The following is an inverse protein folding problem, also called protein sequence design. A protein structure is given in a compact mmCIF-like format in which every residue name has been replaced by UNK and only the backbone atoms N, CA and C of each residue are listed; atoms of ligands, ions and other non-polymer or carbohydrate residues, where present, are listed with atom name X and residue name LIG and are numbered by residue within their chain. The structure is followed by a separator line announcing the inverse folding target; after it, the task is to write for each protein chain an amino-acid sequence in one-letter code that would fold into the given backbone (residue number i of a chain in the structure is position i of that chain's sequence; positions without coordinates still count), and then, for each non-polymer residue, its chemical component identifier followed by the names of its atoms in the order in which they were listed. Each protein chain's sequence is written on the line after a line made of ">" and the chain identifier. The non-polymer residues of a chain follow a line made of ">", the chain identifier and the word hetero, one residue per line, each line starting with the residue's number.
data_IF_735586370205
#
_entry.id   IF_735586370205
#
_cell.length_a   1.000
_cell.length_b   1.000
_cell.length_c   1.000
_cell.angle_alpha   90.00
_cell.angle_beta   90.00
_cell.angle_gamma   90.00
#
_symmetry.space_group_name_H-M   'P 1'
#
loop_
_entity.id
_entity.type
_entity.pdbx_description
1 polymer ?
#
# COMPACT_ATOMS: atom_id res chain seq x y z
N UNK A 1 -31.19 -16.60 34.95
CA UNK A 1 -32.06 -15.74 34.88
C UNK A 1 -31.28 -15.04 33.86
N UNK A 2 -31.58 -14.71 33.04
CA UNK A 2 -31.30 -13.90 31.79
C UNK A 2 -30.39 -12.40 32.15
N UNK A 3 -29.50 -12.06 31.38
CA UNK A 3 -29.19 -10.67 31.20
C UNK A 3 -29.03 -10.28 29.64
N UNK A 4 -29.60 -9.50 29.32
CA UNK A 4 -29.84 -9.26 27.92
C UNK A 4 -28.78 -8.40 27.32
N UNK A 5 -27.69 -8.43 26.31
CA UNK A 5 -26.57 -7.54 26.00
C UNK A 5 -27.61 -6.23 25.11
N UNK A 6 -27.33 -5.59 25.68
CA UNK A 6 -27.97 -3.97 25.36
C UNK A 6 -26.58 -3.96 24.17
N UNK A 7 -27.33 -3.88 22.53
CA UNK A 7 -27.01 -3.80 21.68
C UNK A 7 -26.99 -1.93 21.17
N UNK A 8 -26.30 -1.24 21.83
CA UNK A 8 -26.77 0.05 21.70
C UNK A 8 -25.92 0.25 20.52
N UNK A 9 -26.56 0.37 19.40
CA UNK A 9 -26.18 0.77 17.80
C UNK A 9 -25.79 2.31 18.47
N UNK A 10 -24.43 2.68 18.46
CA UNK A 10 -23.93 3.86 18.81
C UNK A 10 -23.89 4.82 17.45
N UNK A 11 -25.44 5.78 17.22
CA UNK A 11 -25.43 6.32 15.74
C UNK A 11 -24.00 7.11 16.22
N UNK A 12 -23.08 7.20 15.50
CA UNK A 12 -21.82 7.71 15.16
C UNK A 12 -22.46 9.11 14.13
N UNK A 13 -22.38 10.27 14.81
CA UNK A 13 -22.43 11.43 14.24
C UNK A 13 -22.05 11.39 12.82
N UNK A 14 -22.69 11.66 11.55
CA UNK A 14 -21.70 12.00 10.43
C UNK A 14 -20.46 13.03 10.75
N UNK A 15 -19.41 12.63 10.30
CA UNK A 15 -18.32 13.19 10.19
C UNK A 15 -18.84 14.98 9.47
N UNK A 16 -17.86 15.95 9.34
CA UNK A 16 -18.45 17.22 8.58
C UNK A 16 -18.11 16.82 6.85
N UNK A 17 -16.90 15.75 6.86
CA UNK A 17 -16.85 15.41 5.27
C UNK A 17 -18.05 14.89 4.89
N UNK A 18 -18.42 13.92 5.52
CA UNK A 18 -19.74 13.07 4.78
C UNK A 18 -20.88 13.91 5.02
N UNK A 19 -20.84 14.53 5.72
CA UNK A 19 -22.09 16.06 5.94
C UNK A 19 -21.67 16.43 4.61
N UNK A 20 -20.65 17.53 3.98
CA UNK A 20 -20.12 18.33 2.88
C UNK A 20 -20.44 17.00 1.56
N UNK A 21 -20.18 15.82 1.62
CA UNK A 21 -20.73 14.77 0.54
C UNK A 21 -21.54 14.78 0.35
N UNK A 22 -22.60 14.21 1.37
CA UNK A 22 -23.96 14.50 1.11
C UNK A 22 -24.53 15.70 0.44
N UNK A 23 -24.23 16.87 0.83
CA UNK A 23 -24.74 18.14 0.18
C UNK A 23 -24.70 18.41 -1.09
N UNK A 24 -23.42 17.51 -1.26
CA UNK A 24 -21.90 18.21 -2.59
C UNK A 24 -22.97 16.79 -3.74
N UNK A 25 -23.55 15.69 -3.23
CA UNK A 25 -24.57 14.80 -3.97
C UNK A 25 -25.82 15.19 -4.63
N UNK A 26 -26.44 15.64 -3.53
CA UNK A 26 -27.53 16.26 -3.83
C UNK A 26 -27.60 17.64 -4.74
N UNK A 27 -26.59 18.30 -4.09
CA UNK A 27 -26.69 19.74 -5.68
C UNK A 27 -25.95 19.09 -6.70
N UNK A 28 -25.11 17.86 -7.48
CA UNK A 28 -24.77 17.53 -8.38
C UNK A 28 -26.19 16.62 -8.86
N UNK A 29 -26.43 15.83 -7.89
CA UNK A 29 -27.95 15.47 -9.02
C UNK A 29 -28.82 16.10 -9.41
N UNK A 30 -29.12 17.49 -8.69
CA UNK A 30 -29.88 17.91 -9.49
C UNK A 30 -29.20 18.79 -10.31
N UNK A 31 -28.01 19.19 -10.89
CA UNK A 31 -27.58 19.35 -11.78
C UNK A 31 -27.68 18.09 -13.16
N UNK A 32 -26.72 17.08 -12.42
CA UNK A 32 -26.98 16.20 -13.34
C UNK A 32 -28.66 15.95 -13.94
N UNK A 33 -29.66 15.95 -13.12
CA UNK A 33 -30.94 15.90 -13.55
C UNK A 33 -31.08 17.03 -14.83
N UNK A 34 -30.95 18.72 -14.62
CA UNK A 34 -30.63 19.17 -15.73
C UNK A 34 -29.67 19.53 -16.67
N UNK A 35 -29.08 18.68 -17.09
CA UNK A 35 -27.93 18.53 -18.03
C UNK A 35 -28.11 17.05 -18.94
N UNK A 36 -28.41 16.15 -18.12
CA UNK A 36 -28.51 14.76 -18.41
C UNK A 36 -27.25 14.14 -18.81
N UNK A 37 -27.08 13.14 -19.24
CA UNK A 37 -25.78 12.21 -19.32
C UNK A 37 -25.18 12.63 -20.31
N UNK A 38 -25.76 12.58 -21.40
CA UNK A 38 -25.08 12.92 -22.73
C UNK A 38 -24.02 14.67 -22.72
N UNK A 39 -24.71 15.19 -21.75
CA UNK A 39 -23.75 16.00 -21.89
C UNK A 39 -22.69 15.77 -20.70
N UNK A 40 -23.49 15.63 -19.59
CA UNK A 40 -22.45 15.51 -18.42
C UNK A 40 -21.20 14.32 -18.41
N UNK A 41 -21.57 12.90 -19.31
CA UNK A 41 -20.62 12.18 -18.85
C UNK A 41 -19.31 12.45 -19.71
N UNK A 42 -19.44 13.17 -21.21
CA UNK A 42 -18.32 13.43 -22.14
C UNK A 42 -17.26 14.76 -21.04
N UNK A 43 -18.32 15.75 -20.47
CA UNK A 43 -17.47 16.21 -19.32
C UNK A 43 -16.81 15.74 -17.90
N UNK A 44 -17.50 14.86 -17.40
CA UNK A 44 -16.44 14.32 -16.59
C UNK A 44 -15.44 13.59 -17.48
N UNK A 45 -15.80 12.84 -18.88
CA UNK A 45 -14.19 12.23 -19.04
C UNK A 45 -13.09 12.79 -19.31
N UNK A 46 -13.61 13.71 -20.20
CA UNK A 46 -12.70 15.24 -20.40
C UNK A 46 -12.40 15.95 -19.04
N UNK A 47 -12.72 16.16 -17.92
CA UNK A 47 -12.04 16.55 -17.03
C UNK A 47 -10.70 15.77 -16.35
N UNK A 48 -11.39 13.96 -16.43
CA UNK A 48 -10.62 13.14 -16.08
C UNK A 48 -9.40 12.78 -16.80
N UNK A 49 -9.23 12.54 -18.32
CA UNK A 49 -8.72 13.29 -19.15
C UNK A 49 -7.58 13.85 -19.16
N UNK A 50 -7.97 15.58 -18.52
CA UNK A 50 -7.08 16.50 -18.63
C UNK A 50 -6.48 16.44 -17.08
N UNK A 51 -7.06 15.85 -15.87
CA UNK A 51 -6.43 15.63 -15.03
C UNK A 51 -5.20 14.72 -14.77
N UNK A 52 -5.40 13.28 -15.72
CA UNK A 52 -4.09 12.10 -16.09
C UNK A 52 -3.11 13.07 -16.68
N UNK A 53 -3.69 13.74 -17.71
CA UNK A 53 -2.95 14.64 -18.83
C UNK A 53 -1.97 15.56 -17.94
N UNK A 54 -2.45 16.22 -17.17
CA UNK A 54 -2.02 17.45 -15.99
C UNK A 54 -1.19 16.62 -15.42
N UNK A 55 -1.51 15.85 -14.69
CA UNK A 55 -0.67 15.10 -13.37
C UNK A 55 0.83 14.57 -14.28
N UNK A 56 0.80 13.99 -15.03
CA UNK A 56 1.73 13.53 -16.26
C UNK A 56 2.40 14.54 -16.73
N UNK A 57 1.81 15.62 -17.38
CA UNK A 57 2.89 16.64 -17.91
C UNK A 57 3.45 17.79 -16.40
N UNK A 58 2.72 17.69 -15.58
CA UNK A 58 3.46 18.42 -14.19
C UNK A 58 4.70 17.40 -13.66
N UNK A 59 4.77 15.90 -13.24
CA UNK A 59 5.65 15.03 -12.98
C UNK A 59 6.95 15.60 -14.44
N UNK A 60 7.03 15.60 -15.27
CA UNK A 60 8.27 15.40 -16.19
C UNK A 60 8.33 16.69 -16.41
N UNK A 61 7.89 17.90 -16.53
CA UNK A 61 8.19 19.31 -16.72
C UNK A 61 8.72 19.75 -15.54
N UNK A 62 8.27 19.55 -14.44
CA UNK A 62 8.20 20.18 -12.70
C UNK A 62 9.15 19.08 -12.06
N UNK A 63 9.16 17.90 -12.18
CA UNK A 63 10.09 16.91 -11.57
C UNK A 63 11.73 17.36 -10.97
N UNK A 64 11.77 18.05 -12.33
CA UNK A 64 13.48 18.67 -12.19
C UNK A 64 13.29 19.54 -11.02
N UNK A 65 12.23 20.59 -10.58
CA UNK A 65 12.49 21.72 -9.49
C UNK A 65 12.31 20.63 -8.10
N UNK A 66 12.85 21.95 -7.35
CA UNK A 66 12.99 21.07 -5.88
C UNK A 66 11.84 21.40 -5.36
N UNK A 67 11.09 20.22 -4.71
CA UNK A 67 9.79 20.17 -3.59
C UNK A 67 9.81 21.72 -3.18
N UNK A 68 8.53 21.91 -3.21
CA UNK A 68 8.37 23.21 -2.70
C UNK A 68 6.94 23.85 -2.99
N UNK A 69 6.52 25.22 -2.41
CA UNK A 69 5.69 25.94 -2.72
C UNK A 69 5.23 26.37 -4.04
N UNK A 70 6.31 26.60 -5.25
CA UNK A 70 6.56 26.98 -6.53
C UNK A 70 6.15 25.89 -7.59
N UNK A 71 6.44 24.73 -6.98
CA UNK A 71 6.74 23.92 -7.92
C UNK A 71 5.04 23.40 -7.86
N UNK A 72 4.74 23.25 -6.17
CA UNK A 72 3.13 22.76 -6.18
C UNK A 72 2.05 23.60 -6.98
N UNK A 73 2.38 25.18 -6.63
CA UNK A 73 1.26 25.97 -7.71
C UNK A 73 1.65 25.61 -9.14
N UNK A 74 3.04 25.33 -9.94
CA UNK A 74 2.84 25.14 -11.38
C UNK A 74 2.06 24.04 -11.56
N UNK A 75 2.66 23.10 -10.75
CA UNK A 75 1.68 21.55 -10.88
C UNK A 75 0.24 21.71 -11.36
N UNK A 76 -0.42 21.83 -9.57
CA UNK A 76 -1.97 22.75 -9.20
C UNK A 76 -1.94 23.71 -10.90
N UNK A 77 -1.77 24.51 -11.37
CA UNK A 77 -1.91 25.53 -12.22
C UNK A 77 -2.33 24.65 -13.66
N UNK A 78 -1.35 23.79 -14.51
CA UNK A 78 -1.39 23.04 -15.08
C UNK A 78 -2.51 22.17 -15.42
N UNK A 79 -2.72 21.25 -14.07
CA UNK A 79 -3.47 20.24 -13.35
C UNK A 79 -4.89 21.38 -13.91
N UNK A 80 -4.96 22.06 -12.82
CA UNK A 80 -6.46 22.73 -13.45
C UNK A 80 -6.66 23.55 -14.73
N UNK A 81 -5.84 23.75 -14.83
CA UNK A 81 -6.21 24.13 -16.67
C UNK A 81 -6.56 23.06 -17.58
N UNK A 82 -6.11 21.96 -17.42
CA UNK A 82 -6.07 20.86 -18.43
C UNK A 82 -7.71 20.24 -17.81
N UNK A 83 -8.05 20.51 -16.88
CA UNK A 83 -9.00 19.69 -16.01
C UNK A 83 -10.19 20.66 -17.07
N UNK A 84 -10.22 22.10 -16.57
CA UNK A 84 -11.21 23.17 -17.08
C UNK A 84 -11.39 22.96 -18.52
N UNK A 85 -10.22 23.01 -19.41
CA UNK A 85 -10.06 22.49 -21.16
C UNK A 85 -10.95 21.35 -21.46
N UNK A 86 -10.42 20.07 -20.83
CA UNK A 86 -10.76 18.40 -20.72
C UNK A 86 -12.60 18.69 -20.47
N UNK A 87 -13.01 19.14 -19.64
CA UNK A 87 -14.43 19.55 -19.04
C UNK A 87 -15.10 20.03 -19.73
N UNK A 88 -14.57 21.92 -20.55
CA UNK A 88 -15.35 22.60 -21.26
C UNK A 88 -15.29 21.70 -22.95
N UNK A 89 -14.40 21.23 -23.23
CA UNK A 89 -14.35 20.13 -24.44
C UNK A 89 -15.05 19.10 -24.37
N UNK A 90 -14.97 18.36 -23.09
CA UNK A 90 -16.61 17.41 -23.44
C UNK A 90 -18.13 17.74 -23.31
N UNK A 91 -18.29 18.59 -22.31
CA UNK A 91 -19.29 19.39 -22.37
C UNK A 91 -20.02 20.15 -23.86
N UNK A 92 -18.85 20.60 -25.07
CA UNK A 92 -19.82 20.74 -25.78
C UNK A 92 -19.75 20.06 -26.71
N UNK A 93 -19.04 19.08 -26.65
CA UNK A 93 -19.05 17.94 -27.70
C UNK A 93 -20.57 17.32 -27.03
N UNK A 94 -20.76 16.93 -25.93
CA UNK A 94 -22.13 16.40 -25.13
C UNK A 94 -23.08 17.47 -25.60
N UNK A 95 -23.30 18.76 -25.36
CA UNK A 95 -24.08 19.47 -25.82
C UNK A 95 -24.46 19.82 -27.39
N UNK A 96 -23.37 19.01 -28.27
CA UNK A 96 -23.97 19.00 -29.36
C UNK A 96 -24.55 17.88 -29.94
N UNK A 97 -24.02 16.37 -29.48
CA UNK A 97 -24.66 15.72 -29.18
C UNK A 97 -26.35 15.44 -28.92
N UNK A 98 -26.56 16.07 -27.41
CA UNK A 98 -27.82 16.18 -27.10
C UNK A 98 -28.61 17.06 -27.97
N UNK A 99 -28.52 18.02 -28.70
CA UNK A 99 -28.96 18.76 -30.03
C UNK A 99 -29.84 17.79 -31.22
N UNK A 100 -29.22 16.08 -30.75
CA UNK A 100 -29.88 15.77 -32.07
C UNK A 100 -31.24 14.83 -30.99
N UNK A 101 -31.15 14.68 -30.11
CA UNK A 101 -31.99 13.46 -29.35
C UNK A 101 -33.24 15.18 -29.22
N UNK A 102 -34.55 14.27 -29.93
CA UNK A 102 -35.93 15.09 -29.85
C UNK A 102 -37.01 14.21 -29.01
N UNK A 103 -36.43 12.90 -29.23
CA UNK A 103 -37.71 12.28 -28.16
C UNK A 103 -37.69 12.83 -27.12
N UNK A 104 -39.16 13.40 -26.74
CA UNK A 104 -39.40 12.91 -24.93
C UNK A 104 -39.08 12.48 -23.65
N UNK A 105 -38.79 10.93 -24.52
CA UNK A 105 -39.00 9.83 -23.30
C UNK A 105 -37.28 9.50 -22.87
N UNK A 106 -36.35 9.73 -24.24
CA UNK A 106 -35.05 9.82 -24.43
C UNK A 106 -34.37 10.84 -23.32
N UNK A 107 -34.81 12.16 -23.79
CA UNK A 107 -34.87 13.29 -22.77
C UNK A 107 -34.90 12.84 -21.60
N UNK A 108 -36.45 12.49 -20.88
CA UNK A 108 -36.31 12.07 -19.45
C UNK A 108 -35.17 10.96 -18.88
N UNK A 109 -35.08 9.80 -19.68
CA UNK A 109 -33.80 9.02 -19.43
C UNK A 109 -32.61 9.98 -19.48
N UNK A 110 -32.54 10.38 -20.17
CA UNK A 110 -30.78 11.19 -20.10
C UNK A 110 -30.61 12.01 -18.77
N UNK A 111 -32.05 12.30 -18.44
CA UNK A 111 -32.05 13.05 -17.41
C UNK A 111 -31.63 12.26 -16.04
N UNK A 112 -32.61 11.50 -15.95
CA UNK A 112 -32.41 9.90 -14.80
C UNK A 112 -31.08 9.80 -14.69
N UNK A 113 -30.72 9.03 -16.02
CA UNK A 113 -28.88 8.42 -15.94
C UNK A 113 -28.21 9.81 -15.19
N UNK A 114 -28.49 11.23 -15.77
CA UNK A 114 -27.32 12.24 -15.86
C UNK A 114 -27.18 12.16 -14.33
N UNK A 115 -28.74 12.16 -13.22
CA UNK A 115 -28.50 12.95 -12.14
C UNK A 115 -27.87 11.30 -11.44
N UNK A 116 -27.91 10.28 -11.62
CA UNK A 116 -27.35 9.38 -11.24
C UNK A 116 -25.59 9.25 -11.21
N UNK A 117 -25.53 9.51 -12.35
CA UNK A 117 -24.26 9.95 -13.41
C UNK A 117 -23.69 10.96 -11.68
N UNK A 118 -24.28 12.13 -11.75
CA UNK A 118 -23.60 13.26 -10.95
C UNK A 118 -23.34 12.59 -9.93
N UNK A 119 -24.38 11.89 -9.30
CA UNK A 119 -24.35 11.67 -7.86
C UNK A 119 -22.94 10.39 -7.52
N UNK A 120 -23.21 9.94 -8.04
CA UNK A 120 -21.91 8.45 -7.89
C UNK A 120 -20.63 9.47 -8.71
N UNK A 121 -20.51 10.54 -8.98
CA UNK A 121 -19.01 11.01 -9.50
C UNK A 121 -18.48 11.41 -8.02
N UNK A 122 -19.59 12.40 -7.17
CA UNK A 122 -19.16 13.12 -5.86
C UNK A 122 -17.84 12.52 -5.07
N UNK A 123 -18.56 10.96 -4.22
CA UNK A 123 -17.91 10.19 -3.42
C UNK A 123 -16.79 9.32 -4.05
N UNK A 124 -16.51 9.15 -5.48
CA UNK A 124 -15.75 8.92 -6.39
C UNK A 124 -14.86 9.58 -6.57
N UNK A 125 -14.98 10.88 -6.76
CA UNK A 125 -13.69 11.70 -6.78
C UNK A 125 -13.57 12.47 -5.53
N UNK A 126 -13.90 12.24 -4.45
CA UNK A 126 -13.81 12.61 -2.61
C UNK A 126 -12.80 11.20 -2.38
N UNK A 127 -12.98 9.91 -3.13
CA UNK A 127 -12.31 8.96 -2.52
C UNK A 127 -10.74 9.04 -3.19
N UNK A 128 -11.07 9.54 -4.83
CA UNK A 128 -9.75 9.29 -5.49
C UNK A 128 -9.14 10.57 -4.76
N UNK A 129 -9.15 11.67 -3.94
CA UNK A 129 -8.39 12.32 -3.53
C UNK A 129 -8.01 12.18 -1.88
N UNK A 130 -8.96 11.21 -1.18
CA UNK A 130 -8.57 11.01 -0.17
C UNK A 130 -7.24 10.84 0.43
N UNK A 131 -6.39 9.79 -0.95
CA UNK A 131 -5.26 8.67 -0.18
C UNK A 131 -4.12 9.93 0.30
N UNK A 132 -3.90 11.37 -0.13
CA UNK A 132 -2.98 11.52 0.59
C UNK A 132 -3.24 12.41 1.99
N UNK A 133 -4.63 11.99 2.47
CA UNK A 133 -4.92 12.72 3.43
C UNK A 133 -5.27 11.18 4.30
N UNK A 134 -5.16 10.78 3.86
CA UNK A 134 -5.07 9.42 5.33
C UNK A 134 -4.83 9.72 6.78
N UNK A 135 -4.01 10.21 6.80
CA UNK A 135 -3.39 10.51 8.49
C UNK A 135 -4.40 12.02 9.14
N UNK A 136 -5.55 12.30 7.90
CA UNK A 136 -6.32 13.00 8.83
C UNK A 136 -7.27 11.98 9.34
N UNK A 137 -7.73 12.64 10.45
CA UNK A 137 -9.11 12.41 11.64
C UNK A 137 -10.55 12.17 10.75
N UNK A 138 -10.78 13.04 10.03
CA UNK A 138 -11.39 13.69 8.98
C UNK A 138 -12.00 12.64 7.85
N UNK A 139 -11.16 11.73 7.27
CA UNK A 139 -10.96 10.87 6.18
C UNK A 139 -10.95 9.57 6.46
N UNK A 140 -9.94 9.53 7.53
CA UNK A 140 -10.18 8.29 8.44
C UNK A 140 -11.05 8.00 8.91
N UNK A 141 -11.99 8.71 9.88
CA UNK A 141 -13.66 8.52 9.93
C UNK A 141 -14.41 8.51 9.32
N UNK A 142 -13.97 9.24 7.63
CA UNK A 142 -15.88 9.34 6.72
C UNK A 142 -16.06 8.57 6.45
N UNK A 143 -16.76 7.77 6.90
CA UNK A 143 -18.53 6.52 6.55
C UNK A 143 -18.25 6.41 4.55
N UNK A 144 -18.33 7.52 3.96
CA UNK A 144 -17.82 8.07 2.49
C UNK A 144 -16.89 7.20 2.13
N UNK A 145 -15.72 7.57 2.67
CA UNK A 145 -14.47 7.50 2.19
C UNK A 145 -14.50 5.58 1.93
N UNK A 146 -14.77 5.13 3.31
CA UNK A 146 -14.67 4.10 3.97
C UNK A 146 -15.52 2.99 2.84
N UNK A 147 -16.94 3.61 2.40
CA UNK A 147 -17.61 2.49 2.05
C UNK A 147 -17.17 2.24 0.24
N UNK A 148 -17.03 3.62 -0.57
CA UNK A 148 -15.98 3.56 -1.84
C UNK A 148 -15.28 2.71 -1.71
N UNK A 149 -14.09 2.49 -0.74
CA UNK A 149 -12.87 1.89 -1.07
C UNK A 149 -13.35 0.17 -0.92
N UNK A 150 -14.45 -0.03 -0.16
CA UNK A 150 -14.93 -1.38 0.19
C UNK A 150 -15.46 -1.97 -1.32
N UNK A 151 -16.03 -0.81 -2.01
CA UNK A 151 -16.99 -1.57 -3.55
C UNK A 151 -15.88 -0.91 -4.67
N UNK A 152 -14.76 -0.41 -4.39
CA UNK A 152 -13.74 0.30 -5.49
C UNK A 152 -13.00 -1.04 -6.25
N UNK A 153 -13.48 -0.59 -7.35
CA UNK A 153 -12.42 -2.17 -8.19
C UNK A 153 -11.02 -1.45 -7.79
N UNK A 154 -10.27 -2.85 -8.00
CA UNK A 154 -8.47 -2.56 -7.82
C UNK A 154 -8.14 -1.47 -8.44
N UNK A 155 -8.74 -1.67 -9.99
CA UNK A 155 -8.04 -0.76 -10.95
C UNK A 155 -7.85 1.18 -10.47
N UNK A 156 -8.84 1.48 -9.67
CA UNK A 156 -9.45 2.32 -9.50
C UNK A 156 -8.07 2.60 -8.17
N UNK A 157 -7.76 2.13 -7.65
CA UNK A 157 -6.89 2.65 -6.72
C UNK A 157 -5.41 2.89 -7.46
N UNK A 158 -4.68 2.42 -8.59
CA UNK A 158 -3.62 2.70 -9.03
C UNK A 158 -4.00 4.24 -9.75
N UNK A 159 -5.94 4.52 -10.50
CA UNK A 159 -5.89 6.06 -10.92
C UNK A 159 -5.93 7.16 -10.16
N UNK A 160 -6.30 6.85 -8.39
CA UNK A 160 -5.65 7.31 -7.52
C UNK A 160 -4.44 8.04 -7.07
N UNK A 161 -3.26 6.87 -7.16
CA UNK A 161 -2.04 7.67 -7.33
C UNK A 161 -1.10 7.98 -8.44
N UNK A 162 -2.22 7.96 -10.05
CA UNK A 162 -1.38 8.33 -11.10
C UNK A 162 -1.77 9.92 -10.25
N UNK A 163 -3.24 10.23 -10.07
CA UNK A 163 -3.49 11.76 -10.16
C UNK A 163 -2.99 12.37 -8.84
N UNK A 164 -2.91 11.65 -7.59
CA UNK A 164 -2.28 12.30 -6.52
C UNK A 164 -0.65 12.09 -5.99
N UNK A 165 -0.12 11.38 -6.47
CA UNK A 165 1.06 11.10 -6.72
C UNK A 165 1.72 12.39 -7.04
N UNK A 166 1.93 13.00 -8.13
CA UNK A 166 3.06 14.24 -8.43
C UNK A 166 2.03 15.75 -7.66
N UNK A 167 0.85 15.68 -7.03
CA UNK A 167 0.63 16.84 -5.59
C UNK A 167 1.25 16.33 -4.82
N UNK A 168 1.30 15.28 -3.85
CA UNK A 168 2.28 15.16 -3.24
C UNK A 168 3.82 15.05 -3.23
N UNK A 169 4.25 14.54 -4.20
CA UNK A 169 5.39 14.85 -4.76
C UNK A 169 5.90 16.51 -4.52
N UNK A 170 5.02 17.41 -5.19
CA UNK A 170 4.94 18.49 -5.32
C UNK A 170 5.43 18.99 -3.99
N UNK A 171 4.57 18.57 -3.07
CA UNK A 171 4.75 19.98 -1.74
C UNK A 171 3.08 19.71 -0.90
N UNK A 172 2.26 18.72 -1.15
CA UNK A 172 1.73 18.67 -0.20
C UNK A 172 2.01 17.35 0.86
N UNK A 173 2.48 16.66 0.39
CA UNK A 173 3.72 15.44 1.30
C UNK A 173 5.13 16.46 2.05
N UNK A 174 5.17 16.51 3.14
CA UNK A 174 6.17 17.46 3.93
C UNK A 174 7.35 16.63 2.87
N UNK A 175 8.23 17.01 2.54
CA UNK A 175 9.64 16.05 2.00
C UNK A 175 9.78 15.47 3.30
N UNK A 176 10.16 14.46 3.54
CA UNK A 176 10.77 13.60 4.65
C UNK A 176 12.47 13.74 4.31
N UNK A 177 13.16 14.29 5.13
CA UNK A 177 14.36 14.51 5.00
C UNK A 177 14.49 13.11 4.81
N UNK A 178 16.15 12.96 3.82
CA UNK A 178 16.30 11.42 3.21
C UNK A 178 16.62 10.57 4.96
N UNK A 179 16.66 9.30 4.65
CA UNK A 179 17.06 8.28 5.95
C UNK A 179 18.64 8.84 6.44
N UNK A 180 18.63 9.03 7.90
CA UNK A 180 19.87 9.17 8.45
C UNK A 180 20.53 8.16 8.28
N UNK A 181 21.74 8.40 7.18
CA UNK A 181 23.02 7.40 7.18
C UNK A 181 23.65 6.50 8.45
N UNK A 182 24.01 7.90 9.30
CA UNK A 182 24.26 7.52 10.75
C UNK A 182 23.64 6.40 11.63
N UNK A 183 23.05 6.20 11.52
CA UNK A 183 21.91 5.09 11.93
C UNK A 183 22.47 3.75 11.34
N UNK A 184 23.01 3.56 10.93
CA UNK A 184 23.48 2.10 9.98
C UNK A 184 25.19 2.28 10.99
N UNK A 185 25.94 2.81 10.91
CA UNK A 185 27.17 3.38 11.16
C UNK A 185 27.18 2.59 12.51
N UNK A 186 26.49 2.61 13.90
CA UNK A 186 26.63 2.27 15.00
C UNK A 186 26.67 0.81 15.21
N UNK A 187 27.42 0.41 16.47
CA UNK A 187 27.35 -1.35 16.43
C UNK A 187 26.01 -2.42 16.48
N UNK A 188 24.63 -0.98 16.93
CA UNK A 188 23.21 -2.17 16.86
C UNK A 188 22.91 -3.29 15.56
N UNK A 189 23.32 -2.40 14.54
CA UNK A 189 23.26 -3.64 13.41
C UNK A 189 24.46 -4.64 13.44
N UNK A 190 25.65 -4.83 13.72
CA UNK A 190 26.49 -5.61 13.56
C UNK A 190 25.65 -6.56 14.56
N UNK A 191 25.67 -6.18 15.86
CA UNK A 191 24.76 -6.50 17.04
C UNK A 191 23.75 -8.43 16.68
N UNK A 192 22.86 -7.54 15.84
CA UNK A 192 21.72 -8.43 15.26
C UNK A 192 21.87 -8.83 14.01
N UNK A 193 23.16 -9.23 13.05
CA UNK A 193 23.47 -9.84 12.54
C UNK A 193 23.44 -11.37 12.92
N UNK A 194 23.74 -11.88 13.91
CA UNK A 194 23.46 -13.31 14.22
C UNK A 194 22.56 -13.81 14.05
N UNK A 195 21.49 -12.71 14.12
CA UNK A 195 19.53 -13.35 14.18
C UNK A 195 19.06 -12.83 12.72
N UNK A 196 19.41 -12.31 12.21
CA UNK A 196 19.44 -12.15 10.78
C UNK A 196 20.10 -13.55 10.00
N UNK A 197 19.26 -13.88 8.90
CA UNK A 197 19.56 -15.16 8.22
C UNK A 197 19.23 -14.99 7.08
N UNK A 198 20.23 -15.65 6.08
CA UNK A 198 20.11 -15.98 4.73
C UNK A 198 19.01 -17.18 4.93
N UNK A 199 18.37 -16.67 3.53
CA UNK A 199 17.17 -18.32 3.40
C UNK A 199 17.43 -18.41 2.11
N UNK A 200 17.58 -19.78 2.00
CA UNK A 200 17.47 -20.32 0.76
C UNK A 200 16.98 -21.66 0.29
N UNK A 201 16.12 -21.18 -1.01
CA UNK A 201 15.79 -22.63 -1.64
C UNK A 201 16.68 -23.40 -2.16
N UNK A 202 16.86 -25.03 -1.54
CA UNK A 202 17.76 -25.77 -2.29
C UNK A 202 17.37 -26.78 -3.26
N UNK A 203 16.10 -27.00 -3.47
CA UNK A 203 15.36 -27.65 -4.29
C UNK A 203 14.33 -26.94 -5.51
N UNK A 204 14.86 -26.50 -6.89
CA UNK A 204 14.54 -25.68 -7.38
C UNK A 204 13.15 -26.42 -8.20
N UNK A 205 12.48 -26.29 -7.98
CA UNK A 205 11.09 -27.18 -8.46
C UNK A 205 10.58 -25.78 -9.51
N UNK A 206 10.75 -24.72 -8.94
CA UNK A 206 10.84 -23.56 -9.82
C UNK A 206 11.69 -23.22 -11.17
N UNK A 207 12.53 -24.09 -11.23
CA UNK A 207 13.73 -23.70 -11.94
C UNK A 207 14.40 -22.68 -12.18
N UNK A 208 14.41 -22.09 -10.79
CA UNK A 208 15.11 -20.67 -10.45
C UNK A 208 15.46 -21.26 -8.80
N UNK A 209 16.70 -20.67 -8.31
CA UNK A 209 16.90 -20.64 -7.23
C UNK A 209 16.56 -19.04 -6.53
N UNK A 210 15.90 -19.24 -5.08
CA UNK A 210 15.36 -18.34 -4.56
C UNK A 210 16.14 -18.24 -3.48
N UNK A 211 16.29 -16.71 -2.99
CA UNK A 211 17.32 -15.99 -1.86
C UNK A 211 16.60 -15.47 -1.22
N UNK A 212 16.75 -14.66 -0.06
CA UNK A 212 15.70 -13.51 0.82
C UNK A 212 16.43 -14.11 1.89
N UNK A 213 16.06 -13.14 2.95
CA UNK A 213 16.34 -13.00 4.22
C UNK A 213 15.27 -13.52 5.44
N UNK A 214 15.63 -13.79 6.62
CA UNK A 214 14.60 -14.30 7.29
C UNK A 214 15.33 -13.92 9.04
N UNK A 215 14.52 -13.36 9.86
CA UNK A 215 14.95 -13.61 11.52
C UNK A 215 14.22 -14.75 12.30
N UNK A 216 15.26 -14.68 13.24
CA UNK A 216 14.73 -14.98 14.91
C UNK A 216 13.28 -14.46 15.22
N UNK A 217 12.64 -15.26 15.73
CA UNK A 217 11.21 -14.63 16.49
C UNK A 217 11.30 -16.10 17.54
N UNK A 218 11.60 -16.94 17.51
CA UNK A 218 11.69 -17.58 18.91
C UNK A 218 12.76 -18.63 18.65
N UNK A 219 13.13 -19.41 19.91
CA UNK A 219 14.15 -20.33 19.44
C UNK A 219 14.08 -21.33 19.10
N UNK A 220 14.78 -21.74 17.73
CA UNK A 220 14.53 -22.47 16.59
C UNK A 220 13.48 -22.44 15.76
N UNK A 221 13.24 -21.16 15.32
CA UNK A 221 12.00 -20.61 14.78
C UNK A 221 12.13 -19.13 13.75
N UNK A 222 12.33 -19.25 12.40
CA UNK A 222 12.92 -17.84 12.05
C UNK A 222 11.44 -17.64 11.18
N UNK A 223 11.14 -16.41 11.32
CA UNK A 223 9.75 -15.74 10.20
C UNK A 223 10.92 -15.32 8.58
N UNK A 224 9.88 -15.23 7.39
CA UNK A 224 10.55 -14.82 6.04
C UNK A 224 9.50 -14.85 5.60
N UNK A 225 9.49 -14.68 4.16
CA UNK A 225 8.22 -14.17 3.33
C UNK A 225 8.06 -15.66 2.69
N UNK A 226 6.44 -15.76 2.30
CA UNK A 226 6.12 -16.88 1.66
C UNK A 226 6.81 -17.16 0.08
N UNK A 227 6.57 -16.25 -0.23
CA UNK A 227 7.04 -16.04 -1.42
C UNK A 227 8.71 -16.70 -1.57
N UNK A 228 9.94 -16.32 -0.36
CA UNK A 228 11.00 -16.70 -0.52
C UNK A 228 11.35 -18.45 -0.56
N UNK A 229 9.68 -19.04 -0.06
CA UNK A 229 9.82 -20.27 0.01
C UNK A 229 9.11 -21.45 -0.39
N UNK A 230 7.75 -20.30 -1.47
CA UNK A 230 7.40 -20.77 -2.30
C UNK A 230 7.40 -22.10 -3.19
N UNK A 231 6.74 -22.64 -3.30
CA UNK A 231 7.46 -24.28 -4.01
C UNK A 231 8.22 -25.01 -4.08
N UNK A 232 8.87 -24.53 -2.40
CA UNK A 232 9.91 -25.52 -2.26
C UNK A 232 10.13 -26.68 -0.98
N UNK A 233 10.66 -27.65 -1.36
CA UNK A 233 10.94 -28.78 -0.79
C UNK A 233 11.65 -28.81 -0.16
N UNK A 234 13.00 -28.50 0.23
CA UNK A 234 14.30 -27.93 0.84
C UNK A 234 14.71 -26.69 1.41
N UNK A 235 14.34 -26.51 2.16
CA UNK A 235 14.95 -24.77 2.68
C UNK A 235 16.29 -25.01 4.02
N UNK A 236 17.33 -24.19 3.47
CA UNK A 236 18.10 -23.94 4.52
C UNK A 236 18.29 -22.26 4.77
N UNK A 237 18.84 -22.05 5.86
CA UNK A 237 19.32 -20.96 6.70
C UNK A 237 20.80 -20.70 6.57
N UNK A 238 21.40 -19.69 6.92
CA UNK A 238 23.20 -19.56 6.61
C UNK A 238 23.15 -19.34 8.26
N UNK A 239 24.26 -19.38 8.92
CA UNK A 239 24.89 -19.32 10.04
C UNK A 239 25.71 -18.68 10.17
N UNK A 240 26.34 -18.07 11.64
CA UNK A 240 27.84 -18.06 11.71
C UNK A 240 28.49 -19.50 11.78
N UNK A 241 27.89 -20.37 11.96
CA UNK A 241 28.00 -21.65 12.24
C UNK A 241 28.36 -22.20 10.94
N UNK A 242 27.32 -22.44 10.01
CA UNK A 242 27.46 -23.04 8.73
C UNK A 242 25.85 -22.94 8.52
N UNK A 243 25.58 -23.72 7.27
CA UNK A 243 24.34 -24.17 6.78
C UNK A 243 23.46 -25.28 7.54
N UNK A 244 22.05 -24.60 7.99
CA UNK A 244 21.13 -25.74 8.57
C UNK A 244 19.72 -25.88 7.65
N UNK A 245 19.82 -27.05 8.00
CA UNK A 245 18.10 -27.47 7.01
C UNK A 245 16.99 -26.51 8.09
N UNK A 246 16.17 -26.60 6.87
CA UNK A 246 14.65 -25.57 7.51
C UNK A 246 13.34 -26.72 7.19
N UNK A 247 12.63 -26.32 7.91
CA UNK A 247 11.65 -26.79 7.54
C UNK A 247 10.56 -25.92 7.53
N UNK A 248 9.37 -25.59 6.66
CA UNK A 248 8.37 -24.63 6.39
C UNK A 248 7.43 -25.30 7.66
N UNK A 249 6.87 -24.57 8.58
CA UNK A 249 5.62 -24.95 9.53
C UNK A 249 4.90 -24.25 9.65
N UNK A 250 4.52 -23.14 8.93
CA UNK A 250 3.94 -21.84 8.31
C UNK A 250 3.69 -21.29 7.46
N UNK A 251 2.59 -21.34 6.48
CA UNK A 251 3.09 -21.06 5.26
C UNK A 251 1.44 -20.01 4.86
N UNK A 252 1.62 -18.83 4.52
CA UNK A 252 0.60 -17.90 4.51
C UNK A 252 0.59 -17.15 3.10
N UNK A 253 0.51 -17.29 2.05
CA UNK A 253 0.33 -16.71 0.62
C UNK A 253 -0.52 -15.38 1.00
N UNK A 254 -1.43 -15.07 1.01
CA UNK A 254 -2.05 -14.29 1.18
C UNK A 254 -1.93 -12.89 2.31
N UNK A 255 -0.76 -13.50 3.62
CA UNK A 255 -0.19 -12.65 3.90
C UNK A 255 1.51 -12.30 3.58
N UNK A 256 1.84 -12.93 2.90
CA UNK A 256 3.10 -13.05 2.65
C UNK A 256 4.06 -13.51 3.58
N UNK A 257 4.07 -14.26 4.19
CA UNK A 257 4.85 -14.90 5.75
C UNK A 257 4.61 -16.31 5.27
N UNK A 258 5.66 -16.73 5.96
CA UNK A 258 6.40 -17.84 6.37
C UNK A 258 7.14 -18.15 7.62
N UNK A 259 6.45 -19.70 8.28
CA UNK A 259 7.59 -19.91 9.73
C UNK A 259 8.29 -20.97 9.47
N UNK A 260 9.67 -20.81 9.61
CA UNK A 260 10.90 -22.27 9.16
C UNK A 260 10.95 -22.57 10.78
N UNK A 261 11.13 -23.64 11.22
CA UNK A 261 11.90 -24.84 12.05
C UNK A 261 12.88 -25.10 11.68
N UNK A 262 13.90 -24.64 12.55
CA UNK A 262 15.45 -24.73 12.29
C UNK A 262 15.90 -25.18 13.66
N UNK A 263 16.03 -26.93 13.61
CA UNK A 263 16.79 -27.61 14.44
C UNK A 263 18.10 -27.22 14.93
N UNK A 264 18.61 -26.79 15.74
CA UNK A 264 19.87 -26.48 16.30
C UNK A 264 20.01 -25.06 16.28
N UNK A 265 19.48 -24.43 15.86
CA UNK A 265 19.36 -22.55 15.74
C UNK A 265 19.75 -21.93 17.16
N UNK A 266 21.15 -21.61 17.16
CA UNK A 266 21.44 -21.38 18.94
C UNK A 266 21.25 -19.38 18.67
N UNK A 267 20.81 -18.96 17.70
CA UNK A 267 21.24 -17.51 17.56
C UNK A 267 19.82 -16.59 18.33
N UNK A 268 20.12 -15.63 18.71
CA UNK A 268 18.90 -15.07 19.75
C UNK A 268 17.17 -14.94 19.03
N UNK A 269 16.36 -14.57 19.99
CA UNK A 269 15.24 -14.48 18.98
C UNK A 269 15.59 -12.37 18.90
N UNK A 270 14.81 -11.85 17.75
CA UNK A 270 14.71 -10.16 17.67
C UNK A 270 13.72 -9.84 18.91
N UNK A 271 13.79 -8.35 19.40
CA UNK A 271 12.48 -8.21 20.03
C UNK A 271 12.00 -7.16 19.41
N UNK A 272 10.58 -7.51 19.84
CA UNK A 272 9.69 -6.72 18.68
C UNK A 272 9.46 -5.40 19.37
N UNK A 273 9.07 -4.30 18.81
CA UNK A 273 8.78 -2.94 18.86
C UNK A 273 7.39 -2.90 19.76
N UNK A 274 7.51 -2.58 20.94
CA UNK A 274 6.18 -2.30 21.65
C UNK A 274 4.97 -1.07 20.97
N UNK A 275 5.72 -0.70 20.32
CA UNK A 275 4.72 0.64 19.91
C UNK A 275 5.58 0.62 17.73
N UNK A 276 3.87 0.79 17.19
CA UNK A 276 4.32 1.32 16.08
C UNK A 276 5.55 2.57 15.41
N UNK A 277 5.78 2.39 14.32
CA UNK A 277 6.59 3.84 14.04
C UNK A 277 5.43 4.69 13.40
N UNK A 278 6.20 5.97 13.73
CA UNK A 278 5.54 7.08 13.15
C UNK A 278 5.78 7.56 11.22
N UNK A 279 5.21 8.21 10.84
CA UNK A 279 5.54 8.86 9.52
C UNK A 279 6.77 9.74 10.32
N UNK A 280 7.89 9.71 9.53
CA UNK A 280 9.07 10.67 10.20
C UNK A 280 10.63 10.03 10.85
N UNK A 281 10.01 8.80 11.30
CA UNK A 281 11.02 7.80 12.09
C UNK A 281 12.12 7.31 11.14
N UNK A 282 13.00 7.29 11.55
CA UNK A 282 14.29 6.29 11.07
C UNK A 282 14.05 4.95 11.48
N UNK A 283 14.35 4.09 10.35
CA UNK A 283 14.37 2.50 10.73
C UNK A 283 15.55 2.39 9.87
N UNK A 284 15.59 0.84 9.83
CA UNK A 284 16.96 -0.07 8.97
C UNK A 284 16.43 -1.48 8.60
N UNK A 285 16.37 -1.49 7.02
CA UNK A 285 15.99 -2.60 6.67
C UNK A 285 17.77 -3.73 7.21
N UNK A 286 17.44 -4.62 7.17
CA UNK A 286 18.98 -5.82 7.67
C UNK A 286 18.33 -7.06 6.60
N UNK A 287 19.18 -7.57 5.83
CA UNK A 287 18.90 -8.56 5.18
C UNK A 287 20.19 -8.67 4.20
N UNK A 288 19.79 -9.44 3.77
CA UNK A 288 20.93 -9.92 2.35
C UNK A 288 20.75 -9.54 1.14
N UNK A 289 21.05 -8.50 0.46
CA UNK A 289 20.32 -8.07 -0.73
C UNK A 289 21.20 -8.91 -1.67
N UNK A 290 20.49 -9.44 -3.11
CA UNK A 290 20.52 -10.50 -3.49
C UNK A 290 21.39 -11.47 -3.79
N UNK A 291 20.87 -12.17 -2.77
CA UNK A 291 21.61 -12.96 -1.98
C UNK A 291 23.36 -12.88 -1.10
N UNK A 292 23.59 -11.93 -1.23
CA UNK A 292 25.30 -11.20 -0.92
C UNK A 292 25.26 -11.26 0.55
N UNK A 293 26.85 -10.29 1.10
CA UNK A 293 26.69 -10.16 2.24
C UNK A 293 25.83 -9.56 2.99
N UNK A 294 25.56 -9.72 4.53
CA UNK A 294 24.87 -9.23 5.51
C UNK A 294 24.69 -7.68 5.19
N UNK A 295 23.63 -6.80 4.86
CA UNK A 295 23.30 -5.34 4.59
C UNK A 295 22.55 -4.87 5.84
N UNK A 296 23.04 -3.96 6.13
CA UNK A 296 22.12 -2.63 7.21
C UNK A 296 21.83 -1.54 5.95
N UNK A 297 20.72 -1.28 5.66
CA UNK A 297 19.81 -0.08 5.12
C UNK A 297 19.12 0.58 5.79
N UNK A 298 19.89 1.96 6.00
CA UNK A 298 18.84 2.89 6.67
C UNK A 298 17.91 3.50 5.86
N UNK A 299 16.41 3.91 6.18
CA UNK A 299 15.34 4.01 6.00
C UNK A 299 14.52 4.78 6.96
N UNK A 300 13.46 5.37 6.55
CA UNK A 300 12.59 6.57 6.72
C UNK A 300 11.02 6.03 6.40
N UNK A 301 10.48 6.07 7.61
CA UNK A 301 9.08 5.49 7.74
C UNK A 301 8.05 6.90 6.83
N UNK A 302 7.91 6.44 5.83
CA UNK A 302 7.04 7.46 5.14
C UNK A 302 5.68 7.41 4.80
N UNK A 303 4.75 6.27 5.71
CA UNK A 303 3.67 6.02 6.26
C UNK A 303 3.44 4.72 6.50
N UNK A 304 2.18 4.41 7.35
CA UNK A 304 1.59 2.92 7.83
C UNK A 304 0.27 2.97 7.31
N UNK A 305 -0.33 2.20 6.24
CA UNK A 305 -2.13 1.88 6.31
C UNK A 305 -1.96 0.81 5.96
N UNK A 306 -3.71 0.10 6.08
CA UNK A 306 -4.09 -1.00 5.81
C UNK A 306 -4.22 -0.87 4.48
N UNK A 307 -3.99 -1.91 3.60
CA UNK A 307 -3.73 -1.90 2.62
C UNK A 307 -4.27 -3.32 1.87
N UNK A 308 -5.15 -3.38 0.36
CA UNK A 308 -5.41 -4.05 -0.16
C UNK A 308 -4.14 -4.54 -0.95
N UNK A 309 -3.26 -6.05 -0.79
CA UNK A 309 -2.20 -6.77 -1.20
C UNK A 309 -2.52 -7.96 -2.31
N UNK A 310 -2.36 -8.12 -3.73
CA UNK A 310 -2.49 -9.27 -4.15
C UNK A 310 -1.13 -10.39 -3.04
N UNK A 311 -2.32 -11.64 -2.87
CA UNK A 311 -1.07 -12.55 -2.83
C UNK A 311 0.05 -12.84 -3.86
N UNK A 312 0.89 -13.85 -3.17
CA UNK A 312 2.40 -14.46 -3.63
C UNK A 312 2.03 -14.67 -4.92
N UNK A 313 0.76 -15.42 -5.56
CA UNK A 313 0.08 -15.96 -6.75
C UNK A 313 -0.55 -15.02 -8.14
N UNK A 314 -0.66 -13.44 -7.06
CA UNK A 314 -1.52 -12.69 -8.08
C UNK A 314 -2.91 -12.76 -7.95
N UNK A 315 -3.53 -13.68 -7.53
CA UNK A 315 -4.85 -14.80 -7.82
C UNK A 315 -5.86 -14.44 -6.59
N UNK A 316 -5.12 -14.27 -5.26
CA UNK A 316 -6.24 -13.40 -4.36
C UNK A 316 -5.55 -11.86 -4.17
N UNK A 317 -6.16 -11.31 -3.20
CA UNK A 317 -6.01 -10.15 -2.45
C UNK A 317 -6.79 -10.37 -1.11
N UNK A 318 -5.76 -9.99 -0.01
CA UNK A 318 -5.40 -9.60 1.28
C UNK A 318 -5.44 -8.24 1.55
N UNK A 319 -5.84 -7.59 2.87
CA UNK A 319 -5.53 -6.58 3.50
C UNK A 319 -4.62 -7.00 4.67
N UNK A 320 -3.45 -6.06 4.53
CA UNK A 320 -2.80 -5.93 5.23
C UNK A 320 -2.16 -4.32 5.61
N UNK A 321 -1.42 -4.59 7.32
CA UNK A 321 -0.99 -3.04 7.45
C UNK A 321 0.73 -3.15 7.01
N UNK A 322 0.71 -2.14 6.18
CA UNK A 322 1.93 -2.00 5.33
C UNK A 322 2.88 -0.60 6.13
N UNK A 323 3.96 -0.36 6.25
CA UNK A 323 4.76 0.36 6.36
C UNK A 323 5.50 0.66 4.36
N UNK A 324 5.13 2.38 4.06
CA UNK A 324 6.10 3.10 3.11
C UNK A 324 7.39 3.19 3.88
N UNK A 325 8.59 3.17 3.04
CA UNK A 325 9.49 3.05 3.58
C UNK A 325 10.34 3.88 2.09
N UNK A 326 11.15 5.06 2.34
CA UNK A 326 12.17 5.86 1.78
C UNK A 326 13.56 5.32 2.29
N UNK A 327 14.57 4.72 0.99
CA UNK A 327 15.37 3.99 1.39
C UNK A 327 15.55 2.84 0.39
N UNK A 328 17.30 2.61 0.46
CA UNK A 328 17.59 1.70 -0.47
C UNK A 328 16.97 0.39 -0.05
N UNK A 329 16.35 -0.37 -0.45
CA UNK A 329 15.52 -1.47 -0.08
C UNK A 329 15.77 -2.73 -1.88
N UNK A 330 16.23 -3.65 -1.56
CA UNK A 330 16.91 -4.36 -2.67
C UNK A 330 16.07 -5.93 -2.75
N UNK A 331 16.05 -6.16 -3.67
CA UNK A 331 15.68 -8.07 -3.90
C UNK A 331 16.60 -8.42 -2.89
N UNK A 332 16.15 -9.52 -2.43
CA UNK A 332 16.59 -10.24 -1.14
C UNK A 332 16.79 -9.67 0.48
N UNK A 333 16.31 -8.55 0.41
CA UNK A 333 15.90 -8.17 1.47
C UNK A 333 14.48 -9.02 2.47
N UNK A 334 13.86 -9.11 1.49
CA UNK A 334 12.69 -9.99 1.07
C UNK A 334 12.64 -10.66 2.54
N UNK A 335 11.65 -11.01 3.47
CA UNK A 335 11.97 -11.57 4.76
C UNK A 335 13.04 -11.29 5.99
N UNK A 336 13.26 -9.80 5.23
CA UNK A 336 14.40 -9.33 6.59
C UNK A 336 13.53 -8.65 7.50
N UNK A 337 14.51 -8.77 8.80
CA UNK A 337 13.66 -7.41 9.38
C UNK A 337 13.66 -5.87 9.28
N UNK A 338 12.82 -5.06 9.63
CA UNK A 338 12.76 -3.65 9.13
C UNK A 338 12.54 -3.33 11.23
N UNK A 339 14.03 -2.86 11.69
CA UNK A 339 14.32 -2.70 12.74
C UNK A 339 14.07 -1.01 13.24
N UNK A 340 13.60 -0.65 14.47
CA UNK A 340 14.06 0.52 14.71
C UNK A 340 15.46 0.73 15.28
N UNK A 341 15.61 1.92 15.81
CA UNK A 341 16.79 2.70 16.69
C UNK A 341 17.16 1.96 17.64
N UNK A 342 16.64 1.23 18.65
CA UNK A 342 16.94 0.62 19.24
C UNK A 342 17.54 -0.90 19.11
N UNK A 343 16.92 -1.55 17.61
CA UNK A 343 17.12 -2.38 17.52
C UNK A 343 15.99 -3.86 17.72
N UNK A 344 14.90 -3.21 17.89
CA UNK A 344 13.51 -3.91 17.81
C UNK A 344 12.89 -3.82 16.67
N UNK A 345 12.33 -5.10 16.60
CA UNK A 345 11.25 -5.20 14.94
C UNK A 345 10.01 -4.60 15.06
N UNK A 346 10.19 -3.70 13.84
CA UNK A 346 8.39 -3.06 13.57
C UNK A 346 7.92 -3.90 12.49
N UNK A 347 8.62 -4.59 11.61
CA UNK A 347 7.77 -5.04 10.30
C UNK A 347 8.62 -6.39 9.74
N UNK A 348 7.94 -7.02 8.54
CA UNK A 348 9.05 -8.02 8.02
C UNK A 348 9.15 -7.14 6.50
N UNK A 349 10.21 -7.05 5.85
CA UNK A 349 10.37 -6.21 4.52
C UNK A 349 9.77 -7.42 3.44
N UNK A 350 9.37 -7.01 2.51
CA UNK A 350 8.38 -8.14 1.34
C UNK A 350 8.82 -7.59 0.12
N UNK A 351 9.23 -6.21 -0.13
CA UNK A 351 9.22 -5.80 -1.74
C UNK A 351 10.10 -4.42 -2.07
N UNK A 352 10.32 -3.91 -2.86
CA UNK A 352 9.88 -2.10 -3.69
C UNK A 352 9.51 -2.18 -4.61
N UNK A 353 9.05 -1.06 -4.71
CA UNK A 353 7.98 -0.35 -5.99
C UNK A 353 9.21 -0.44 -6.92
N UNK A 354 8.32 -1.18 -8.46
CA UNK A 354 8.62 -1.00 -9.42
C UNK A 354 9.07 0.05 -10.36
N UNK A 355 8.56 0.84 -9.94
CA UNK A 355 9.02 2.59 -10.36
C UNK A 355 9.89 3.13 -10.01
N UNK A 356 10.49 2.73 -8.38
CA UNK A 356 11.01 3.59 -7.33
C UNK A 356 11.81 2.94 -6.49
N UNK A 357 12.69 2.47 -6.95
CA UNK A 357 13.90 2.08 -6.18
C UNK A 357 14.59 2.50 -4.93
N UNK A 358 13.60 3.36 -4.37
CA UNK A 358 14.12 4.36 -3.02
C UNK A 358 13.11 3.97 -1.93
N UNK A 359 11.74 3.53 -3.22
CA UNK A 359 10.44 2.80 -2.20
C UNK A 359 10.57 1.43 -2.26
N UNK A 360 10.18 1.00 -0.38
CA UNK A 360 10.37 -0.16 -0.25
C UNK A 360 9.12 -0.57 0.81
N UNK A 361 8.41 -1.46 0.66
CA UNK A 361 7.61 -1.94 1.56
C UNK A 361 8.23 -3.33 2.75
N UNK A 362 7.23 -2.88 3.92
CA UNK A 362 7.28 -3.76 5.07
C UNK A 362 5.92 -3.99 5.80
N UNK A 363 5.34 -5.43 5.84
CA UNK A 363 4.49 -5.74 6.67
C UNK A 363 4.96 -5.81 8.17
N UNK A 364 3.47 -4.78 8.70
CA UNK A 364 3.56 -4.38 10.18
C UNK A 364 3.58 -5.80 10.87
N UNK A 365 4.93 -5.89 11.64
CA UNK A 365 4.65 -7.66 12.81
C UNK A 365 4.06 -7.67 13.60
N UNK A 366 3.35 -6.49 14.53
CA UNK A 366 2.59 -7.02 15.48
C UNK A 366 0.67 -7.58 14.82
N UNK A 367 0.41 -7.31 13.33
CA UNK A 367 -0.11 -7.78 12.41
C UNK A 367 0.07 -9.11 12.05
N UNK A 368 1.59 -9.56 11.91
CA UNK A 368 1.67 -10.77 11.37
C UNK A 368 1.21 -11.62 12.78
N UNK A 369 1.87 -11.41 14.27
CA UNK A 369 1.81 -12.18 15.35
C UNK A 369 0.46 -12.42 15.50
N UNK A 370 -0.51 -11.87 15.40
CA UNK A 370 -1.65 -11.85 15.45
C UNK A 370 -2.22 -12.72 14.60
N UNK A 371 -1.65 -12.57 13.05
CA UNK A 371 -2.87 -13.20 12.57
C UNK A 371 -1.82 -15.30 12.29
N UNK A 372 -0.62 -15.14 12.98
CA UNK A 372 0.30 -16.36 13.22
C UNK A 372 -0.46 -17.45 14.40
N UNK A 373 -1.29 -16.90 15.28
CA UNK A 373 -2.03 -17.90 16.20
C UNK A 373 -0.86 -18.60 16.37
N UNK A 374 -1.05 -19.55 17.17
CA UNK A 374 -0.16 -20.66 17.95
C UNK A 374 0.83 -21.54 17.58
N UNK A 375 -0.03 -21.39 16.10
CA UNK A 375 0.05 -23.20 14.68
C UNK A 375 1.52 -22.79 14.64
N UNK A 376 2.28 -21.97 14.53
CA UNK A 376 4.09 -21.59 14.13
C UNK A 376 5.03 -22.46 15.05
N UNK A 377 4.41 -22.35 16.27
CA UNK A 377 5.06 -23.37 17.49
C UNK A 377 5.21 -25.25 16.87
N UNK A 378 4.32 -25.31 16.43
CA UNK A 378 4.23 -26.96 15.68
C UNK A 378 5.60 -27.18 14.81
N UNK A 379 6.19 -28.19 14.65
CA UNK A 379 7.53 -28.76 14.08
C UNK A 379 6.49 -29.51 12.79
N UNK A 380 5.52 -29.69 12.57
CA UNK A 380 4.56 -30.17 11.78
C UNK A 380 4.99 -29.77 10.30
N UNK A 381 5.80 -30.50 9.34
CA UNK A 381 6.08 -29.76 7.79
C UNK A 381 4.48 -29.51 6.94
N UNK A 382 4.33 -28.24 6.59
CA UNK A 382 3.43 -27.74 5.45
C UNK A 382 3.61 -27.25 4.28
N UNK A 383 2.41 -27.71 3.53
CA UNK A 383 2.59 -27.18 2.02
C UNK A 383 2.69 -26.23 1.82
N UNK A 384 4.09 -25.70 0.89
CA UNK A 384 4.89 -24.65 0.33
C UNK A 384 3.61 -24.15 -0.87
N UNK A 385 2.68 -24.56 -1.14
CA UNK A 385 2.03 -24.01 -2.38
C UNK A 385 2.57 -24.40 -4.04
N UNK A 386 2.20 -23.66 -5.16
CA UNK A 386 3.06 -24.12 -6.55
C UNK A 386 4.18 -22.48 -6.25
N UNK A 387 4.90 -22.54 -7.26
CA UNK A 387 5.82 -21.33 -7.02
C UNK A 387 5.26 -20.00 -7.65
N UNK A 388 6.05 -18.83 -6.53
CA UNK A 388 4.95 -17.46 -7.05
C UNK A 388 5.81 -17.33 -7.88
N UNK A 389 5.09 -16.50 -8.52
CA UNK A 389 4.86 -15.77 -9.64
C UNK A 389 5.53 -14.63 -10.04
#
# INVERSE_FOLDING_TARGET
>A
MSTSSDGSMALTLPNWLDLAVLTTVVVAAVLGWRRGAIVGLPGFAGALAGAILGAALSATVFGQLAPGAVRLLLALTVVAGLVAFGAVAGHRAGRAARATVSDPVAQRADAVCGCLAYALAVPLVVWLFAAPLESSALVRDSTTVRTVDDVAPFWLSGLSEVLTGPIVDAGLGRPLAPPDPGIVAGPMPAALRQSVLRVQDLAPTCGVRQSGSGFVIAPERVLTNAHVVAGSSKVSVDTAAGSLTATVVRFDPTMDIAVLAVPGLTAPALTVAPEPADPGDDAIALGYPRGGSYTASATRVRGRAERQVRDIYRTGVGEREIYTLDGSIQHGNSGGPLVDRDGRVLGIVFGVDENNSNVGFATSLPEVLDRLDHGWRSDRPVDTGPCAS
#
